data_IF_744692322046
#
_entry.id   IF_744692322046
#
_cell.length_a   1.000
_cell.length_b   1.000
_cell.length_c   1.000
_cell.angle_alpha   90.00
_cell.angle_beta   90.00
_cell.angle_gamma   90.00
#
_symmetry.space_group_name_H-M   'P 1'
#
loop_
_entity.id
_entity.type
_entity.pdbx_description
1 polymer ?
#
# COMPACT_ATOMS: atom_id res chain seq x y z
N UNK A 1 -21.92 -12.53 -0.74
CA UNK A 1 -21.63 -11.47 -1.39
C UNK A 1 -20.98 -10.21 -0.36
N UNK A 2 -20.14 -9.56 -0.91
CA UNK A 2 -19.14 -8.98 -0.04
C UNK A 2 -20.37 -7.88 -0.25
N UNK A 3 -20.52 -6.80 1.58
CA UNK A 3 -21.18 -5.76 1.47
C UNK A 3 -20.31 -4.42 0.54
N UNK A 4 -21.24 -4.04 -0.22
CA UNK A 4 -21.04 -2.53 -0.98
C UNK A 4 -19.77 -1.76 0.14
N UNK A 5 -19.18 -1.14 -0.87
CA UNK A 5 -18.01 -0.11 -0.56
C UNK A 5 -18.62 0.77 0.44
N UNK A 6 -18.60 1.67 1.55
CA UNK A 6 -18.48 3.03 2.13
C UNK A 6 -18.18 3.87 1.22
N UNK A 7 -17.46 3.79 0.60
CA UNK A 7 -16.36 5.02 -0.07
C UNK A 7 -16.65 4.34 -1.88
N UNK A 8 -16.59 4.32 -3.04
CA UNK A 8 -16.73 4.04 -4.01
C UNK A 8 -15.15 4.41 -4.71
N UNK A 9 -14.54 5.25 -4.21
CA UNK A 9 -13.36 5.68 -4.87
C UNK A 9 -12.30 6.18 -3.46
N UNK A 10 -10.99 6.09 -4.16
CA UNK A 10 -9.97 6.43 -3.33
C UNK A 10 -10.21 7.89 -2.97
N UNK A 11 -10.21 8.54 -3.46
CA UNK A 11 -11.13 10.08 -3.54
C UNK A 11 -12.41 10.45 -2.77
N UNK A 12 -13.47 9.52 -2.82
CA UNK A 12 -14.15 9.60 -1.64
C UNK A 12 -13.96 9.57 -0.49
N UNK A 13 -13.12 8.58 -0.45
CA UNK A 13 -12.53 8.22 0.82
C UNK A 13 -11.86 9.15 1.61
N UNK A 14 -10.79 10.08 0.58
CA UNK A 14 -10.28 11.11 0.75
C UNK A 14 -10.85 12.03 1.47
N UNK A 15 -11.86 12.63 0.47
CA UNK A 15 -12.69 13.66 0.94
C UNK A 15 -13.31 14.05 1.82
N UNK A 16 -14.34 12.79 2.29
CA UNK A 16 -15.48 12.46 2.98
C UNK A 16 -14.90 11.96 3.99
N UNK A 17 -13.80 11.15 4.21
CA UNK A 17 -13.25 11.07 5.63
C UNK A 17 -11.96 11.60 6.25
N UNK A 18 -10.97 11.41 5.75
CA UNK A 18 -9.83 11.99 5.93
C UNK A 18 -9.60 13.48 5.94
N UNK A 19 -10.20 14.44 4.82
CA UNK A 19 -10.32 15.65 5.06
C UNK A 19 -11.24 16.14 6.06
N UNK A 20 -12.11 15.87 6.65
CA UNK A 20 -12.70 16.56 8.14
C UNK A 20 -12.31 15.98 8.96
N UNK A 21 -11.77 14.48 9.03
CA UNK A 21 -11.47 13.86 10.16
C UNK A 21 -9.82 14.04 10.64
N UNK A 22 -9.27 13.76 10.11
CA UNK A 22 -7.58 13.76 10.03
C UNK A 22 -7.03 15.87 9.52
N UNK A 23 -7.38 16.29 11.11
CA UNK A 23 -6.64 18.21 10.53
C UNK A 23 -5.70 18.25 11.65
N UNK A 24 -4.65 18.35 10.97
CA UNK A 24 -3.14 18.73 11.41
C UNK A 24 -3.04 20.74 10.57
N UNK A 25 -2.02 21.51 11.78
CA UNK A 25 -1.77 22.08 11.03
C UNK A 25 -0.54 22.66 10.13
N UNK A 26 -1.15 22.31 8.67
CA UNK A 26 -0.39 22.42 7.95
C UNK A 26 0.27 23.81 7.27
N UNK A 27 0.32 24.76 8.18
CA UNK A 27 1.48 25.70 7.97
C UNK A 27 2.68 25.56 8.85
N UNK A 28 2.90 24.41 9.77
CA UNK A 28 4.19 24.33 9.84
C UNK A 28 5.07 23.80 9.01
N UNK A 29 6.36 23.92 9.28
CA UNK A 29 7.17 23.61 8.19
C UNK A 29 7.92 22.35 8.54
N UNK A 30 7.15 21.53 9.74
CA UNK A 30 7.80 19.89 9.71
C UNK A 30 6.43 18.96 9.45
N UNK A 31 5.43 19.58 8.45
CA UNK A 31 4.12 18.91 8.39
C UNK A 31 4.34 19.35 6.85
N UNK A 32 4.26 18.46 5.83
CA UNK A 32 3.79 18.44 4.41
C UNK A 32 2.64 18.04 3.82
N UNK A 33 2.00 18.44 3.11
CA UNK A 33 1.08 18.63 2.59
C UNK A 33 0.65 18.84 0.95
N UNK A 34 -0.01 18.14 -0.12
CA UNK A 34 -0.43 18.80 -1.29
C UNK A 34 -1.75 19.03 -1.75
N UNK A 35 -2.47 19.95 -1.68
CA UNK A 35 -3.69 19.81 -2.81
C UNK A 35 -4.07 18.78 -3.61
N UNK A 36 -3.12 18.69 -4.17
CA UNK A 36 -2.96 17.46 -5.67
C UNK A 36 -2.13 16.40 -5.28
N UNK A 37 -2.67 15.79 -3.82
CA UNK A 37 -2.09 14.25 -3.41
C UNK A 37 -1.93 13.64 -4.76
N UNK A 38 -3.22 13.43 -5.77
CA UNK A 38 -3.33 12.54 -6.43
C UNK A 38 -2.57 12.76 -8.13
N UNK A 39 -1.40 13.82 -7.47
CA UNK A 39 -0.56 14.00 -8.73
C UNK A 39 0.85 13.10 -8.14
N UNK A 40 0.82 12.71 -6.93
CA UNK A 40 2.19 12.23 -6.44
C UNK A 40 1.56 10.66 -6.44
N UNK A 41 2.92 9.40 -7.08
CA UNK A 41 2.71 8.23 -6.89
C UNK A 41 2.27 7.53 -5.46
N UNK A 42 3.17 8.27 -4.93
CA UNK A 42 3.41 7.32 -3.26
C UNK A 42 2.17 7.70 -2.58
N UNK A 43 2.01 8.72 -2.69
CA UNK A 43 0.42 9.20 -2.03
C UNK A 43 -0.65 8.47 -2.49
N UNK A 44 -0.81 8.30 -4.20
CA UNK A 44 -1.91 7.26 -4.05
C UNK A 44 -1.87 6.18 -4.08
N UNK A 45 -0.46 5.24 -3.86
CA UNK A 45 -0.53 3.77 -3.23
C UNK A 45 -0.56 3.60 -2.03
N UNK A 46 -0.36 4.67 -1.26
CA UNK A 46 -0.63 5.25 0.28
C UNK A 46 -2.25 4.69 0.37
N UNK A 47 -2.23 6.00 -0.12
CA UNK A 47 -3.79 5.94 0.10
C UNK A 47 -5.22 4.94 -0.61
N UNK A 48 -4.64 4.64 -1.29
CA UNK A 48 -5.24 3.56 -2.04
C UNK A 48 -5.28 2.48 -1.09
N UNK A 49 -4.36 1.83 -0.51
CA UNK A 49 -3.66 0.76 0.53
C UNK A 49 -4.80 1.11 2.17
N UNK A 50 -4.44 2.46 2.05
CA UNK A 50 -5.26 2.97 3.92
C UNK A 50 -6.86 2.72 3.54
N UNK A 51 -7.50 3.05 2.24
CA UNK A 51 -8.63 3.01 1.70
C UNK A 51 -9.22 1.54 1.83
N UNK A 52 -8.54 0.66 1.33
CA UNK A 52 -8.94 -0.89 1.38
C UNK A 52 -9.00 -1.40 2.58
N UNK A 53 -8.09 -1.06 3.18
CA UNK A 53 -8.02 -1.56 4.63
C UNK A 53 -9.04 -0.84 5.45
N UNK A 54 -8.94 0.28 5.45
CA UNK A 54 -10.99 1.18 5.98
C UNK A 54 -11.86 0.15 5.71
N UNK A 55 -11.37 -0.43 4.16
CA UNK A 55 -13.41 -0.92 4.01
C UNK A 55 -13.45 -2.11 3.96
N UNK A 56 -12.26 -3.00 4.40
CA UNK A 56 -12.16 -4.12 5.17
C UNK A 56 -12.45 -4.25 6.84
N UNK A 57 -12.07 -3.02 7.65
CA UNK A 57 -11.64 -2.99 8.82
C UNK A 57 -12.97 -2.54 9.13
N UNK A 58 -13.75 -1.42 8.36
CA UNK A 58 -14.97 -1.29 9.26
C UNK A 58 -16.29 -2.13 9.60
N UNK A 59 -16.22 -3.71 8.37
CA UNK A 59 -17.15 -4.69 9.14
C UNK A 59 -17.04 -5.02 10.11
N UNK A 60 -15.97 -4.77 10.96
CA UNK A 60 -15.28 -5.46 12.51
C UNK A 60 -15.93 -3.97 13.31
N UNK A 61 -17.05 -4.08 14.25
CA UNK A 61 -17.90 -3.77 14.82
C UNK A 61 -16.99 -2.61 16.08
N UNK A 62 -16.65 -3.87 16.47
CA UNK A 62 -15.97 -4.38 17.75
C UNK A 62 -14.53 -3.28 17.56
N UNK A 63 -13.55 -3.77 16.88
CA UNK A 63 -12.07 -3.16 17.26
C UNK A 63 -12.04 -2.74 15.75
N UNK A 64 -12.08 -2.93 14.79
CA UNK A 64 -12.04 -2.56 13.49
C UNK A 64 -11.53 -0.89 13.80
N UNK A 65 -12.69 -0.02 13.74
CA UNK A 65 -12.23 1.22 13.96
C UNK A 65 -10.81 1.33 14.81
N UNK A 66 -10.66 0.98 15.49
CA UNK A 66 -9.25 1.20 16.94
C UNK A 66 -7.76 0.78 15.76
N UNK A 67 -8.49 -0.38 15.36
CA UNK A 67 -7.28 -1.41 14.33
C UNK A 67 -7.03 -0.23 13.04
N UNK A 68 -8.34 0.14 12.60
CA UNK A 68 -7.70 1.12 11.62
C UNK A 68 -6.97 2.28 11.77
N UNK A 69 -7.24 2.98 12.45
CA UNK A 69 -6.42 3.74 13.26
C UNK A 69 -5.12 4.05 13.59
N UNK A 70 -4.77 2.82 14.47
CA UNK A 70 -3.34 2.69 15.11
C UNK A 70 -2.75 2.03 14.30
N UNK A 71 -2.98 0.90 13.42
CA UNK A 71 -2.49 -0.09 12.45
C UNK A 71 -1.94 0.71 11.31
N UNK A 72 -3.21 1.18 10.61
CA UNK A 72 -3.09 1.68 9.06
C UNK A 72 -2.95 3.58 9.48
N UNK A 73 -3.89 3.63 9.59
CA UNK A 73 -4.10 5.23 9.39
C UNK A 73 -3.06 6.41 10.26
N UNK A 74 -2.73 5.64 11.12
CA UNK A 74 -1.37 6.81 12.00
C UNK A 74 -0.17 6.92 10.79
N UNK A 75 0.29 5.54 10.71
CA UNK A 75 1.43 5.34 10.14
C UNK A 75 2.05 5.82 8.71
N UNK A 76 0.67 5.88 8.18
CA UNK A 76 0.29 6.20 6.60
C UNK A 76 0.34 7.67 6.42
N UNK A 77 -0.43 8.11 6.98
CA UNK A 77 -0.50 9.68 7.62
C UNK A 77 0.87 10.80 8.11
N UNK A 78 1.61 9.56 8.57
CA UNK A 78 2.53 10.16 9.36
C UNK A 78 3.91 10.02 8.58
N UNK A 79 3.84 8.90 7.45
CA UNK A 79 4.77 9.12 5.76
C UNK A 79 4.62 10.37 5.12
N UNK A 80 3.24 10.33 4.85
CA UNK A 80 2.90 11.27 3.79
C UNK A 80 3.29 12.57 4.47
N UNK A 81 2.83 12.90 5.51
CA UNK A 81 2.43 14.41 6.09
C UNK A 81 4.45 14.73 6.33
N UNK A 82 5.63 14.22 6.74
CA UNK A 82 6.42 14.15 6.93
C UNK A 82 7.45 15.14 5.92
N UNK A 83 8.31 16.01 6.93
CA UNK A 83 8.79 17.13 5.98
C UNK A 83 9.30 16.50 4.83
N UNK A 84 10.32 15.29 4.96
CA UNK A 84 11.26 14.71 3.98
C UNK A 84 10.18 13.87 3.22
N UNK A 85 9.02 13.44 3.20
CA UNK A 85 8.29 12.91 2.73
C UNK A 85 7.48 12.86 1.53
N UNK A 86 6.86 12.78 0.43
CA UNK A 86 6.14 12.88 -1.26
C UNK A 86 5.89 14.03 -1.34
N UNK A 87 5.41 14.75 -0.16
CA UNK A 87 5.06 16.11 -0.57
C UNK A 87 5.99 17.63 -0.44
N UNK A 88 7.24 17.08 0.32
CA UNK A 88 8.52 17.70 0.91
C UNK A 88 8.40 19.37 0.08
N UNK A 89 8.14 19.21 -1.30
CA UNK A 89 8.57 20.26 -2.17
C UNK A 89 7.48 21.08 -2.12
N UNK A 90 5.85 20.67 -1.98
CA UNK A 90 4.31 20.84 -2.03
C UNK A 90 4.15 22.39 -0.89
N UNK A 91 3.53 22.74 -0.83
CA UNK A 91 2.95 23.33 0.09
C UNK A 91 1.02 23.17 0.16
N UNK A 92 0.67 23.35 1.38
CA UNK A 92 -0.68 22.83 1.76
C UNK A 92 -1.23 23.91 0.90
N UNK A 93 -1.25 24.85 0.01
CA UNK A 93 -2.27 25.10 -0.08
C UNK A 93 -2.15 25.17 -2.16
N UNK A 94 -0.32 25.07 -2.66
CA UNK A 94 0.15 24.59 -4.09
C UNK A 94 0.72 23.42 -4.01
N UNK A 95 0.61 23.04 -5.67
CA UNK A 95 1.19 21.71 -5.92
C UNK A 95 2.79 22.55 -6.64
N UNK A 96 3.70 21.65 -6.54
CA UNK A 96 5.19 21.67 -7.45
C UNK A 96 5.31 21.26 -8.18
N UNK A 97 5.31 20.89 -9.32
CA UNK A 97 5.75 20.43 -10.43
C UNK A 97 7.57 19.92 -10.07
N UNK A 98 8.22 20.96 -10.57
CA UNK A 98 9.79 20.41 -10.30
C UNK A 98 9.95 20.30 -8.67
N UNK A 99 10.00 19.31 -7.87
CA UNK A 99 9.87 18.65 -6.68
C UNK A 99 11.22 18.66 -6.09
N UNK A 100 12.51 18.87 -7.22
CA UNK A 100 13.87 18.20 -6.72
C UNK A 100 13.57 16.56 -6.45
N UNK A 101 12.66 15.91 -6.14
CA UNK A 101 12.29 14.85 -5.64
C UNK A 101 12.62 13.71 -6.85
N UNK A 102 13.82 12.72 -7.10
CA UNK A 102 14.19 11.94 -8.13
C UNK A 102 13.86 10.71 -7.07
N UNK A 103 13.47 9.52 -8.00
CA UNK A 103 13.16 8.18 -8.24
C UNK A 103 14.64 7.72 -7.58
N UNK A 104 14.39 6.39 -6.48
CA UNK A 104 15.51 6.10 -5.82
C UNK A 104 16.53 5.46 -6.95
N UNK A 105 17.70 5.53 -6.45
CA UNK A 105 19.06 5.17 -7.98
C UNK A 105 19.06 3.87 -7.49
N UNK A 106 19.37 2.67 -8.64
CA UNK A 106 19.67 1.71 -8.55
C UNK A 106 20.67 1.10 -9.63
N UNK A 107 21.38 -0.01 -9.49
CA UNK A 107 22.05 -0.41 -10.63
C UNK A 107 21.29 -1.84 -10.59
N UNK A 108 21.32 -2.58 -11.91
CA UNK A 108 20.73 -3.95 -12.52
C UNK A 108 21.68 -4.47 -11.85
N UNK A 109 20.65 -5.61 -11.27
CA UNK A 109 21.40 -6.80 -10.34
C UNK A 109 22.13 -7.74 -11.20
N UNK A 110 23.27 -8.57 -11.35
CA UNK A 110 23.80 -9.25 -12.35
C UNK A 110 23.06 -10.64 -12.37
N UNK A 111 22.78 -10.85 -14.13
CA UNK A 111 21.91 -11.64 -14.52
C UNK A 111 21.54 -12.95 -13.75
N UNK A 112 20.65 -13.82 -13.55
CA UNK A 112 20.38 -14.86 -12.30
C UNK A 112 20.65 -14.88 -10.97
N UNK A 113 21.15 -13.78 -10.40
CA UNK A 113 21.36 -13.20 -8.77
C UNK A 113 19.50 -13.67 -8.16
N UNK A 114 18.64 -12.97 -8.85
CA UNK A 114 17.18 -13.35 -8.41
C UNK A 114 16.57 -13.99 -9.83
N UNK A 115 16.06 -15.36 -8.94
CA UNK A 115 15.33 -16.11 -9.95
C UNK A 115 13.31 -15.39 -9.40
N UNK A 116 12.86 -15.94 -10.22
CA UNK A 116 11.31 -16.09 -9.54
C UNK A 116 10.83 -17.39 -9.17
N UNK A 117 10.36 -16.95 -8.00
CA UNK A 117 10.24 -17.59 -6.82
C UNK A 117 9.34 -18.84 -7.57
N UNK A 118 9.35 -20.10 -7.25
CA UNK A 118 8.74 -21.16 -8.05
C UNK A 118 7.30 -21.35 -7.10
N UNK A 119 6.58 -20.89 -7.43
CA UNK A 119 5.07 -21.06 -6.84
C UNK A 119 5.14 -22.00 -6.35
N UNK A 120 5.35 -22.05 -5.03
CA UNK A 120 5.42 -23.17 -3.63
C UNK A 120 3.51 -23.87 -3.76
N UNK A 121 3.02 -23.56 -4.50
CA UNK A 121 1.63 -23.70 -4.37
C UNK A 121 1.57 -24.90 -5.90
N UNK A 122 2.61 -24.78 -6.84
CA UNK A 122 2.35 -25.62 -8.00
C UNK A 122 3.66 -26.57 -7.38
N UNK A 123 5.10 -26.20 -6.73
CA UNK A 123 5.47 -27.31 -6.62
C UNK A 123 5.23 -28.33 -5.98
N UNK A 124 4.19 -29.40 -6.44
CA UNK A 124 3.99 -30.23 -6.21
C UNK A 124 5.00 -31.50 -5.91
N UNK A 125 5.64 -32.24 -4.85
CA UNK A 125 6.58 -33.33 -5.50
C UNK A 125 6.09 -34.29 -6.13
N UNK A 126 6.81 -34.59 -7.49
CA UNK A 126 5.87 -35.57 -8.01
C UNK A 126 6.29 -36.78 -7.60
N UNK A 127 5.25 -37.82 -6.83
CA UNK A 127 5.47 -39.21 -6.27
C UNK A 127 6.55 -40.05 -7.03
N UNK A 128 7.67 -40.70 -6.47
CA UNK A 128 8.72 -41.61 -7.50
C UNK A 128 7.63 -42.37 -8.08
N UNK A 129 8.22 -42.85 -9.41
CA UNK A 129 7.34 -43.63 -10.40
C UNK A 129 7.62 -45.02 -9.20
N UNK A 130 5.96 -46.04 -9.64
CA UNK A 130 5.47 -46.66 -8.60
C UNK A 130 6.95 -47.74 -9.35
N UNK A 131 8.04 -48.72 -8.27
CA UNK A 131 8.44 -49.39 -9.21
C UNK A 131 7.53 -51.01 -9.55
N UNK A 132 7.66 -51.14 -11.31
CA UNK A 132 6.92 -52.52 -11.13
C UNK A 132 7.11 -53.57 -10.45
N UNK A 133 6.03 -54.39 -10.02
CA UNK A 133 6.82 -55.36 -9.76
C UNK A 133 7.11 -56.60 -10.40
N UNK A 134 8.60 -56.68 -9.44
CA UNK A 134 9.53 -58.11 -9.64
C UNK A 134 8.65 -59.04 -10.66
N UNK A 135 8.83 -59.35 -12.14
CA UNK A 135 8.26 -60.21 -12.67
C UNK A 135 8.12 -61.36 -11.92
N UNK A 136 7.32 -61.95 -11.78
CA UNK A 136 7.59 -63.90 -11.36
C UNK A 136 7.96 -64.42 -11.97
N UNK A 137 9.25 -64.84 -12.63
CA UNK A 137 9.47 -66.21 -13.72
C UNK A 137 8.57 -67.38 -12.93
N UNK A 138 8.01 -67.69 -13.74
CA UNK A 138 7.56 -69.19 -13.91
C UNK A 138 8.72 -70.18 -14.45
#
# INVERSE_FOLDING_TARGET
>A
MAPPLRYRTVEEFVTRLLYPTYRRNLRRQSVSWCPRWWAHAEAIARLEALWRAFEHLRLDPAVGGVRWWLTYADPTMKALLADDGPFSACRWDRHTTDTGLTPLTFEPAPAGLFTTPVDLHLHRPTPPAATPPAGSTA
#
